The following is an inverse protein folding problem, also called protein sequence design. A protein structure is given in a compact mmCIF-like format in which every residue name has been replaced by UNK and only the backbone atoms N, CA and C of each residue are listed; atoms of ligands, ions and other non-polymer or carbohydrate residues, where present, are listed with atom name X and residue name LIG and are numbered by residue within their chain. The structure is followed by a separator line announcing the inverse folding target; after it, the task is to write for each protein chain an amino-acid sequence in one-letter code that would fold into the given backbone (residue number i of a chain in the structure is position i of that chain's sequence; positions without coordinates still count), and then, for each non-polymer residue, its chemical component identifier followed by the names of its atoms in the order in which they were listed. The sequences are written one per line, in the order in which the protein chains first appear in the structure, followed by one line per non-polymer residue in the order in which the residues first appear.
data_IF_377876899652
#
_entry.id   IF_377876899652
#
_cell.length_a   1.000
_cell.length_b   1.000
_cell.length_c   1.000
_cell.angle_alpha   90.00
_cell.angle_beta   90.00
_cell.angle_gamma   90.00
#
_symmetry.space_group_name_H-M   'P 1'
#
loop_
_entity.id
_entity.type
_entity.pdbx_description
1 polymer ?
#
# COMPACT_ATOMS: atom_id res chain seq x y z
N UNK A 1 -1.60 -26.91 -7.17
CA UNK A 1 -0.17 -26.43 -6.67
C UNK A 1 0.55 -25.72 -7.48
N UNK A 2 0.25 -24.46 -7.98
CA UNK A 2 0.74 -23.26 -9.23
C UNK A 2 1.32 -22.16 -8.21
N UNK A 3 0.62 -21.60 -7.66
CA UNK A 3 0.46 -20.46 -6.94
C UNK A 3 1.60 -20.07 -5.90
N UNK A 4 1.46 -21.28 -4.90
CA UNK A 4 2.33 -20.40 -4.03
C UNK A 4 3.09 -20.01 -3.92
N UNK A 5 4.26 -20.78 -4.92
CA UNK A 5 5.77 -20.38 -5.33
C UNK A 5 6.03 -18.93 -5.97
N UNK A 6 4.71 -18.92 -6.96
CA UNK A 6 4.54 -17.41 -7.27
C UNK A 6 4.08 -16.12 -6.41
N UNK A 7 3.44 -16.78 -5.51
CA UNK A 7 3.30 -15.24 -4.60
C UNK A 7 4.47 -15.11 -3.85
N UNK A 8 5.41 -16.11 -3.26
CA UNK A 8 6.63 -16.40 -2.19
C UNK A 8 7.59 -15.60 -3.59
N UNK A 9 8.04 -15.86 -4.74
CA UNK A 9 8.97 -14.87 -5.35
C UNK A 9 8.61 -13.74 -5.00
N UNK A 10 7.07 -13.09 -5.89
CA UNK A 10 6.77 -11.88 -5.68
C UNK A 10 6.45 -10.92 -4.42
N UNK A 11 6.49 -11.46 -3.16
CA UNK A 11 6.40 -10.69 -1.66
C UNK A 11 8.22 -10.73 -1.63
N UNK A 12 9.33 -11.44 -1.90
CA UNK A 12 10.51 -11.36 -1.99
C UNK A 12 10.72 -10.49 -2.69
N UNK A 13 10.39 -9.93 -3.65
CA UNK A 13 10.66 -9.28 -5.00
C UNK A 13 10.41 -7.79 -4.49
N UNK A 14 8.89 -7.17 -3.78
CA UNK A 14 8.51 -6.22 -3.28
C UNK A 14 9.84 -5.87 -1.83
N UNK A 15 9.91 -7.22 -1.12
CA UNK A 15 10.81 -6.67 0.13
C UNK A 15 12.46 -6.55 -0.51
N UNK A 16 12.77 -6.92 -1.22
CA UNK A 16 14.50 -6.55 -2.04
C UNK A 16 13.80 -5.11 -2.18
N UNK A 17 12.94 -4.16 -2.74
CA UNK A 17 12.75 -2.94 -3.27
C UNK A 17 12.14 -2.15 -1.92
N UNK A 18 11.61 -2.51 -1.00
CA UNK A 18 11.44 -1.80 0.07
C UNK A 18 12.84 -1.81 0.72
N UNK A 19 13.49 -2.62 0.87
CA UNK A 19 14.65 -3.05 1.80
C UNK A 19 16.22 -2.10 1.00
N UNK A 20 15.94 -1.72 -0.34
CA UNK A 20 16.48 -0.92 -0.78
C UNK A 20 16.14 0.78 -0.62
N UNK A 21 14.74 0.83 -0.48
CA UNK A 21 14.52 1.86 0.38
C UNK A 21 14.92 2.52 1.64
N UNK A 22 14.81 1.27 1.84
CA UNK A 22 15.18 1.76 4.30
C UNK A 22 16.72 1.52 3.64
N UNK A 23 17.80 1.15 2.94
CA UNK A 23 18.50 1.88 2.82
C UNK A 23 19.09 3.36 2.58
N UNK A 24 18.44 3.85 1.63
CA UNK A 24 18.05 5.17 1.38
C UNK A 24 17.76 5.83 2.87
N UNK A 25 16.58 5.57 2.88
CA UNK A 25 16.27 6.56 4.58
C UNK A 25 17.43 5.97 5.65
N UNK A 26 17.86 5.62 6.08
CA UNK A 26 19.13 5.42 6.65
C UNK A 26 20.50 6.19 6.31
N UNK A 27 20.70 6.16 5.06
CA UNK A 27 21.36 7.21 4.28
C UNK A 27 21.06 8.94 4.88
N UNK A 28 19.83 8.76 4.40
CA UNK A 28 19.28 10.37 5.30
C UNK A 28 19.24 10.90 6.74
N UNK A 29 18.72 9.95 7.17
CA UNK A 29 19.30 9.84 8.83
C UNK A 29 20.73 9.64 9.25
N UNK A 30 21.79 9.26 8.46
CA UNK A 30 22.93 9.59 8.93
C UNK A 30 23.48 10.92 8.48
N UNK A 31 22.97 11.62 7.42
CA UNK A 31 23.26 12.97 6.97
C UNK A 31 22.93 13.63 8.47
N UNK A 32 21.69 13.69 8.29
CA UNK A 32 20.84 14.53 9.76
C UNK A 32 21.78 14.38 10.92
N UNK A 33 21.95 13.33 11.32
CA UNK A 33 22.97 13.19 12.72
C UNK A 33 24.70 13.53 12.51
N UNK A 34 24.81 13.74 11.10
CA UNK A 34 26.22 14.17 10.95
C UNK A 34 26.06 15.91 10.96
N UNK A 35 24.80 16.27 10.41
CA UNK A 35 24.97 17.83 10.20
C UNK A 35 24.51 18.34 11.76
N UNK A 36 23.59 17.75 12.19
CA UNK A 36 23.14 18.08 13.74
C UNK A 36 24.61 17.99 14.65
N UNK A 37 25.19 17.02 14.38
CA UNK A 37 26.64 16.82 15.31
C UNK A 37 27.98 18.20 15.26
N UNK A 38 27.94 18.85 13.91
CA UNK A 38 28.21 19.55 13.35
C UNK A 38 27.74 20.95 13.51
N UNK A 39 26.92 21.58 13.43
CA UNK A 39 25.65 22.20 13.51
C UNK A 39 25.76 23.19 12.59
N UNK A 40 25.70 22.82 11.16
CA UNK A 40 26.05 23.23 9.92
C UNK A 40 24.98 23.55 9.56
N UNK A 41 24.55 24.78 10.12
CA UNK A 41 23.39 25.93 9.75
C UNK A 41 23.29 26.33 8.50
N UNK A 42 22.72 26.73 7.80
CA UNK A 42 22.26 27.71 6.84
C UNK A 42 22.27 29.28 7.21
N UNK A 43 22.75 30.21 6.28
CA UNK A 43 22.73 31.85 6.99
C UNK A 43 21.24 31.83 7.02
N UNK A 44 21.20 33.05 7.62
CA UNK A 44 19.65 34.00 7.41
C UNK A 44 19.18 34.28 5.95
N UNK A 45 20.19 35.19 5.22
CA UNK A 45 20.06 35.34 4.08
C UNK A 45 20.01 34.10 3.12
N UNK A 46 20.33 32.97 3.28
CA UNK A 46 19.89 31.51 2.68
C UNK A 46 18.89 31.06 2.45
N UNK A 47 18.56 31.48 3.65
CA UNK A 47 16.75 30.73 3.95
C UNK A 47 15.83 31.49 3.54
N UNK A 48 15.97 32.90 3.57
CA UNK A 48 15.24 34.04 3.17
C UNK A 48 15.39 33.76 1.43
N UNK A 49 16.34 33.79 0.75
CA UNK A 49 16.35 33.28 -0.91
C UNK A 49 15.40 32.06 -1.04
N UNK A 50 15.63 31.11 -0.80
CA UNK A 50 14.78 30.15 -0.75
C UNK A 50 13.31 30.28 -0.66
N UNK A 51 12.70 30.89 0.55
CA UNK A 51 11.62 31.01 0.95
C UNK A 51 10.81 32.24 -0.02
N UNK A 52 11.66 33.29 -0.86
CA UNK A 52 11.22 33.89 -1.42
C UNK A 52 11.12 33.29 -2.74
N UNK A 53 12.30 32.49 -3.04
CA UNK A 53 12.12 31.80 -4.57
C UNK A 53 10.59 31.18 -4.25
N UNK A 54 10.15 30.33 -3.60
CA UNK A 54 9.03 29.90 -3.76
C UNK A 54 8.07 30.36 -3.32
N UNK A 55 7.61 31.81 -3.39
CA UNK A 55 6.70 32.75 -3.60
C UNK A 55 6.50 32.98 -4.88
N UNK A 56 7.93 33.67 -5.63
CA UNK A 56 7.99 34.10 -7.08
C UNK A 56 7.67 32.97 -8.36
N UNK A 57 8.45 31.85 -8.14
CA UNK A 57 8.38 30.75 -8.64
C UNK A 57 9.82 31.40 -9.93
N UNK A 58 10.39 32.25 -9.35
CA UNK A 58 11.79 32.37 -10.77
C UNK A 58 12.92 31.78 -10.05
N UNK A 59 13.79 31.54 -11.59
CA UNK A 59 14.80 30.96 -11.14
C UNK A 59 16.19 31.50 -10.92
N UNK A 60 16.53 30.89 -9.89
CA UNK A 60 17.74 31.34 -9.11
C UNK A 60 18.84 31.03 -9.43
N UNK A 61 20.19 31.19 -9.98
CA UNK A 61 21.45 30.36 -9.82
C UNK A 61 22.10 30.12 -8.12
N UNK A 62 21.15 29.78 -7.74
CA UNK A 62 21.52 29.23 -6.23
C UNK A 62 22.54 28.03 -5.84
N UNK A 63 23.40 27.83 -5.75
CA UNK A 63 23.49 26.58 -5.33
C UNK A 63 24.12 26.65 -4.36
N UNK A 64 24.17 25.71 -2.96
CA UNK A 64 24.39 24.98 -1.81
C UNK A 64 24.61 23.45 -1.96
N UNK A 65 25.86 23.30 -2.69
CA UNK A 65 26.12 21.85 -2.95
C UNK A 65 26.65 21.12 -1.53
N UNK A 66 26.74 21.47 -0.23
CA UNK A 66 26.53 21.14 0.71
C UNK A 66 25.62 20.91 1.61
N UNK A 67 25.39 20.19 2.59
CA UNK A 67 24.35 19.03 3.26
C UNK A 67 24.68 20.51 4.36
N UNK A 68 23.23 21.19 4.48
CA UNK A 68 23.00 22.49 6.09
C UNK A 68 21.31 21.89 6.49
N UNK A 69 21.50 22.66 7.83
CA UNK A 69 20.27 22.60 8.47
C UNK A 69 19.49 24.31 7.70
N UNK A 70 18.31 23.88 7.51
CA UNK A 70 17.36 25.17 6.97
C UNK A 70 16.41 24.82 8.24
N UNK A 71 16.31 26.24 8.50
CA UNK A 71 15.37 26.24 9.58
C UNK A 71 14.16 27.90 8.64
N UNK A 72 13.15 27.32 8.54
CA UNK A 72 12.01 27.98 8.01
C UNK A 72 11.55 28.73 9.15
N UNK A 73 11.15 29.80 8.15
CA UNK A 73 10.00 31.03 8.91
C UNK A 73 8.74 30.41 9.56
N UNK A 74 8.32 29.56 9.37
CA UNK A 74 6.88 28.36 9.20
C UNK A 74 7.49 27.46 10.19
N UNK A 75 8.72 27.10 10.87
CA UNK A 75 8.93 26.12 11.94
C UNK A 75 9.71 24.87 11.36
N UNK A 76 9.02 25.10 10.08
CA UNK A 76 9.61 23.46 9.40
C UNK A 76 11.46 23.52 9.12
N UNK A 77 11.86 22.63 8.57
CA UNK A 77 13.46 22.44 9.27
C UNK A 77 13.86 21.71 7.51
N UNK A 78 14.39 21.72 7.19
CA UNK A 78 15.31 21.25 5.97
C UNK A 78 16.16 20.37 6.26
N UNK A 79 16.88 19.03 6.28
CA UNK A 79 18.56 18.74 6.44
C UNK A 79 18.72 18.12 5.28
N UNK A 80 19.80 19.18 4.04
CA UNK A 80 19.68 18.06 3.01
C UNK A 80 20.50 19.16 2.17
N UNK A 81 20.38 19.41 0.74
CA UNK A 81 21.55 20.44 -0.19
C UNK A 81 20.29 21.00 -1.18
N UNK A 82 20.63 21.82 -1.35
CA UNK A 82 19.79 23.11 -2.07
C UNK A 82 20.21 23.31 -3.46
N UNK A 83 20.13 22.75 -4.47
CA UNK A 83 20.49 23.48 -5.84
C UNK A 83 18.63 24.65 -6.32
N UNK A 84 19.24 25.44 -6.90
CA UNK A 84 18.45 26.18 -7.68
C UNK A 84 17.76 26.72 -6.71
N UNK A 85 17.79 26.77 -5.62
CA UNK A 85 16.89 27.43 -4.56
C UNK A 85 16.43 26.83 -4.39
N UNK A 86 15.95 25.39 -4.39
CA UNK A 86 14.83 24.01 -4.21
C UNK A 86 15.80 22.86 -3.21
N UNK A 87 14.98 22.03 -2.59
CA UNK A 87 15.49 20.88 -2.12
C UNK A 87 15.48 19.73 -3.43
N UNK A 88 16.94 19.52 -3.19
CA UNK A 88 17.07 18.33 -3.86
C UNK A 88 18.33 16.99 -3.53
N UNK A 89 18.19 16.03 -3.74
CA UNK A 89 18.81 14.65 -3.58
C UNK A 89 18.04 14.20 -2.38
N UNK A 90 18.90 13.67 -1.27
CA UNK A 90 18.58 12.84 -0.03
C UNK A 90 18.70 13.95 1.02
N UNK A 91 17.54 13.97 1.62
CA UNK A 91 17.29 14.65 2.49
C UNK A 91 16.25 14.38 3.56
N UNK A 92 16.13 15.01 4.93
CA UNK A 92 15.05 15.02 5.74
C UNK A 92 14.29 16.74 5.59
N UNK A 93 12.98 16.50 5.92
CA UNK A 93 12.01 17.59 6.32
C UNK A 93 11.47 17.14 7.48
N UNK A 94 11.37 17.94 8.31
CA UNK A 94 10.63 18.20 9.41
C UNK A 94 9.56 19.01 9.44
N UNK A 95 8.28 19.05 9.77
CA UNK A 95 7.20 19.71 9.89
C UNK A 95 6.47 19.49 10.96
N UNK A 96 5.58 20.48 11.71
CA UNK A 96 5.05 20.34 12.29
C UNK A 96 3.11 20.22 12.07
N UNK A 97 1.87 19.72 12.63
CA UNK A 97 0.95 19.78 12.37
C UNK A 97 0.10 20.52 13.71
N UNK A 98 -0.84 20.77 13.01
CA UNK A 98 -1.83 21.84 14.31
C UNK A 98 -1.82 21.66 15.46
N UNK A 99 -1.90 20.25 15.78
CA UNK A 99 -1.71 19.64 17.19
C UNK A 99 0.06 19.61 17.60
N UNK A 100 0.93 20.48 17.04
CA UNK A 100 2.23 20.39 17.50
C UNK A 100 3.56 18.78 17.03
N UNK A 101 2.38 17.95 16.96
CA UNK A 101 3.46 16.93 16.32
C UNK A 101 4.91 16.95 15.35
N UNK A 102 5.68 16.68 15.30
CA UNK A 102 6.15 16.86 14.34
C UNK A 102 6.56 15.67 13.73
N UNK A 103 6.71 15.82 12.46
CA UNK A 103 6.43 14.84 11.22
C UNK A 103 7.67 14.85 10.61
N UNK A 104 7.94 13.59 10.17
CA UNK A 104 9.19 13.60 9.01
C UNK A 104 9.14 13.09 7.55
N UNK A 105 9.64 13.28 6.92
CA UNK A 105 9.54 12.88 5.65
C UNK A 105 11.24 12.63 5.79
N UNK A 106 11.82 11.42 5.71
CA UNK A 106 13.43 10.71 5.35
C UNK A 106 13.27 10.20 3.61
N UNK A 107 13.95 11.13 2.90
CA UNK A 107 14.20 10.28 0.91
C UNK A 107 14.75 11.47 0.59
N UNK A 108 14.46 11.22 -1.00
CA UNK A 108 14.67 11.62 -2.02
C UNK A 108 13.77 12.88 -2.55
N UNK A 109 14.38 14.47 -2.73
CA UNK A 109 13.96 15.34 -3.25
C UNK A 109 14.33 15.69 -4.80
N UNK A 110 13.59 16.51 -5.70
CA UNK A 110 13.93 17.06 -6.57
C UNK A 110 12.86 18.46 -6.92
N UNK A 111 13.55 19.63 -6.77
CA UNK A 111 12.95 20.60 -7.00
C UNK A 111 11.81 20.58 -5.74
N UNK A 112 11.69 20.83 -4.64
CA UNK A 112 11.21 20.59 -3.68
C UNK A 112 9.80 19.46 -3.80
N UNK A 113 10.13 18.96 -4.58
CA UNK A 113 8.87 17.57 -4.46
C UNK A 113 9.59 16.30 -3.99
N UNK A 114 8.74 15.41 -3.55
CA UNK A 114 9.40 14.02 -2.93
C UNK A 114 9.71 13.22 -4.22
N UNK A 115 10.43 12.71 -4.54
CA UNK A 115 11.19 12.01 -5.79
C UNK A 115 11.54 10.70 -5.50
N UNK A 116 11.48 10.16 -6.80
CA UNK A 116 12.51 9.18 -5.70
C UNK A 116 11.79 7.92 -4.75
N UNK A 117 12.83 7.85 -4.15
CA UNK A 117 12.79 6.80 -2.65
C UNK A 117 12.49 7.67 -1.38
N UNK A 118 11.44 7.48 -0.36
CA UNK A 118 11.36 7.92 0.63
C UNK A 118 10.87 6.73 2.05
N UNK A 119 10.72 7.54 3.16
CA UNK A 119 9.80 7.14 4.14
C UNK A 119 9.06 8.23 4.95
N UNK A 120 7.85 8.26 4.67
CA UNK A 120 6.97 9.42 5.56
C UNK A 120 5.88 8.56 6.54
N UNK A 121 5.94 9.56 7.79
CA UNK A 121 5.12 8.90 8.89
C UNK A 121 3.91 10.09 8.70
N UNK A 122 2.35 9.14 8.65
CA UNK A 122 1.49 10.30 8.68
C UNK A 122 0.92 11.01 10.20
N UNK A 123 0.07 11.99 10.30
CA UNK A 123 -0.57 11.88 11.16
C UNK A 123 -1.10 10.87 11.91
N UNK A 124 -1.69 10.30 11.25
CA UNK A 124 -2.88 8.83 11.69
C UNK A 124 -1.66 7.72 12.46
N UNK A 125 -0.48 8.13 12.63
CA UNK A 125 0.48 7.36 12.97
C UNK A 125 1.02 6.12 11.76
N UNK A 126 0.51 6.05 10.60
CA UNK A 126 1.06 5.61 9.56
C UNK A 126 2.23 5.77 9.12
N UNK A 127 2.72 4.55 8.46
CA UNK A 127 4.16 4.76 8.04
C UNK A 127 4.54 4.17 6.87
N UNK A 128 4.16 4.99 5.73
CA UNK A 128 4.85 4.63 4.50
C UNK A 128 6.27 4.90 3.85
N UNK A 129 6.81 3.25 3.15
CA UNK A 129 8.24 3.66 2.74
C UNK A 129 8.03 2.89 1.22
N UNK A 130 8.63 3.14 0.30
CA UNK A 130 8.42 3.48 -1.04
C UNK A 130 9.08 4.51 -2.03
N UNK A 131 8.61 3.96 -3.10
CA UNK A 131 8.69 5.40 -4.32
C UNK A 131 7.79 6.48 -4.28
N UNK A 132 8.45 7.38 -4.75
CA UNK A 132 7.46 8.59 -4.81
C UNK A 132 8.19 9.00 -6.23
N UNK A 133 6.41 9.91 -7.00
CA UNK A 133 6.64 10.76 -8.12
C UNK A 133 5.99 12.22 -7.98
N UNK A 134 6.85 13.45 -7.89
CA UNK A 134 6.21 14.74 -7.48
C UNK A 134 4.99 14.76 -6.83
N UNK A 135 5.55 14.35 -5.67
CA UNK A 135 4.88 14.30 -4.06
C UNK A 135 4.06 13.02 -4.04
N UNK A 136 3.52 12.28 -4.90
CA UNK A 136 2.68 11.34 -4.85
C UNK A 136 3.31 9.71 -4.84
N UNK A 137 2.63 8.90 -4.54
CA UNK A 137 3.21 7.72 -4.11
C UNK A 137 3.17 6.61 -5.58
N UNK A 138 3.95 6.36 -5.83
CA UNK A 138 4.19 5.54 -7.34
C UNK A 138 4.92 4.87 -7.18
N UNK A 139 4.60 3.50 -8.17
CA UNK A 139 5.88 1.97 -7.97
C UNK A 139 5.39 1.36 -6.74
N UNK A 140 6.97 0.81 -6.63
CA UNK A 140 6.36 0.00 -5.43
C UNK A 140 6.81 0.48 -3.93
N UNK A 141 5.46 0.05 -3.13
CA UNK A 141 5.50 1.15 -1.73
C UNK A 141 4.98 -0.12 -0.18
N UNK A 142 5.41 0.10 0.47
CA UNK A 142 4.52 -0.31 1.94
C UNK A 142 4.28 0.49 2.83
N UNK A 143 3.03 0.15 3.67
CA UNK A 143 2.36 0.70 4.82
C UNK A 143 1.98 -0.08 5.48
N UNK A 144 2.75 0.58 6.35
CA UNK A 144 2.32 -0.29 8.26
C UNK A 144 1.55 0.70 8.71
N UNK A 145 0.36 0.11 8.95
CA UNK A 145 -0.81 1.05 9.49
C UNK A 145 -0.80 0.59 11.10
N UNK A 146 -1.09 1.41 11.35
CA UNK A 146 -1.08 1.65 13.26
C UNK A 146 -1.77 1.23 14.02
N UNK A 147 -3.01 0.23 13.26
CA UNK A 147 -3.51 -0.71 13.50
C UNK A 147 -2.71 -2.43 13.81
N UNK A 148 -1.59 -2.36 12.90
CA UNK A 148 -0.57 -3.46 12.78
C UNK A 148 -0.90 -4.20 11.60
N UNK A 149 -1.78 -3.46 10.84
CA UNK A 149 -1.53 -4.34 9.45
C UNK A 149 -0.39 -3.50 8.42
N UNK A 150 -0.86 -4.38 7.99
CA UNK A 150 -0.02 -4.25 6.70
C UNK A 150 0.06 -4.30 5.15
N UNK A 151 0.45 -3.14 4.05
CA UNK A 151 0.27 -3.56 2.64
C UNK A 151 1.81 -3.77 2.22
N UNK A 152 1.92 -4.36 1.29
CA UNK A 152 3.45 -4.42 0.55
C UNK A 152 2.84 -4.57 -0.97
N UNK A 153 3.26 -3.64 -2.30
CA UNK A 153 2.78 -4.10 -3.23
C UNK A 153 3.02 -2.54 -4.15
N UNK A 154 2.43 -2.81 -5.32
CA UNK A 154 2.04 -1.68 -6.33
C UNK A 154 0.84 -0.04 -5.91
N UNK A 155 2.03 0.90 -6.40
CA UNK A 155 1.07 2.35 -6.38
C UNK A 155 1.16 2.80 -7.88
N UNK A 156 0.10 3.11 -7.73
CA UNK A 156 -0.19 4.31 -8.89
C UNK A 156 -1.10 5.53 -8.29
N UNK A 157 -0.16 6.67 -8.47
CA UNK A 157 -1.22 8.42 -8.27
C UNK A 157 -1.59 8.17 -6.91
N UNK A 158 -0.83 7.34 -5.55
CA UNK A 158 -1.28 7.73 -4.63
C UNK A 158 -2.10 6.64 -4.27
N UNK A 159 -2.61 5.39 -4.73
CA UNK A 159 -3.65 4.50 -4.52
C UNK A 159 -3.12 3.42 -4.52
N UNK A 160 -3.14 1.77 -4.04
CA UNK A 160 -3.29 0.75 -4.47
C UNK A 160 -3.32 0.46 -5.44
N UNK A 161 -2.58 0.29 -6.82
CA UNK A 161 -2.98 -0.09 -7.93
C UNK A 161 -2.34 -1.09 -8.38
N UNK A 162 -2.41 -2.00 -9.17
CA UNK A 162 -1.46 -3.55 -9.78
C UNK A 162 -1.80 -4.62 -8.35
N UNK A 163 -0.58 -5.34 -8.53
CA UNK A 163 -0.44 -6.89 -7.82
C UNK A 163 -0.35 -6.11 -6.43
N UNK A 164 -0.43 -6.61 -5.32
CA UNK A 164 0.18 -6.04 -3.82
C UNK A 164 -0.19 -7.45 -2.74
N UNK A 165 0.01 -7.24 -1.68
CA UNK A 165 -0.11 -8.26 -0.59
C UNK A 165 -0.81 -7.69 0.46
N UNK A 166 -1.59 -8.00 1.07
CA UNK A 166 -2.46 -7.74 2.59
C UNK A 166 -2.21 -8.07 3.35
N UNK A 167 -1.67 -7.97 4.86
CA UNK A 167 -1.29 -8.66 5.79
C UNK A 167 -2.18 -8.08 6.89
N UNK A 168 -3.10 -8.66 7.28
CA UNK A 168 -3.88 -7.97 8.41
C UNK A 168 -3.38 -8.58 9.85
N UNK A 169 -3.95 -7.57 11.00
CA UNK A 169 -2.78 -7.83 12.07
C UNK A 169 -3.08 -9.42 12.73
N UNK A 170 -4.36 -9.64 12.49
CA UNK A 170 -4.92 -11.15 13.37
C UNK A 170 -4.11 -12.61 12.20
N UNK A 171 -3.21 -12.05 11.24
CA UNK A 171 -2.16 -12.73 10.64
C UNK A 171 -2.96 -13.17 8.99
N UNK A 172 -3.97 -12.78 9.11
CA UNK A 172 -4.79 -13.17 7.62
C UNK A 172 -3.81 -12.78 6.61
N UNK A 173 -4.02 -13.10 5.69
CA UNK A 173 -3.32 -12.24 4.31
C UNK A 173 -4.42 -12.78 2.89
N UNK A 174 -4.28 -11.27 2.42
CA UNK A 174 -4.39 -11.32 0.70
C UNK A 174 -3.13 -10.98 -0.01
N UNK A 175 -3.23 -12.02 -0.92
CA UNK A 175 -1.96 -11.87 -2.45
C UNK A 175 -3.12 -11.54 -3.82
N UNK A 176 -2.73 -10.54 -3.94
CA UNK A 176 -3.80 -10.45 -5.26
C UNK A 176 -3.76 -8.57 -6.06
N UNK A 177 -4.29 -8.71 -6.96
CA UNK A 177 -4.68 -7.12 -7.45
C UNK A 177 -5.22 -6.40 -6.89
N UNK A 178 -5.19 -4.94 -7.22
CA UNK A 178 -5.63 -4.01 -6.53
C UNK A 178 -6.51 -2.70 -8.07
N UNK A 179 -7.02 -2.33 -7.03
CA UNK A 179 -7.54 -0.69 -8.56
C UNK A 179 -8.16 -0.18 -7.86
N UNK A 180 -7.61 1.33 -7.36
CA UNK A 180 -7.73 2.26 -6.77
C UNK A 180 -8.42 2.26 -5.16
N UNK A 181 -7.03 1.53 -4.55
CA UNK A 181 -7.37 0.91 -3.13
C UNK A 181 -8.39 -0.56 -2.38
N UNK A 182 -8.79 -0.44 -4.15
CA UNK A 182 -10.03 -2.35 -3.35
C UNK A 182 -9.04 -3.39 -3.99
N UNK A 183 -9.27 -4.09 -3.53
CA UNK A 183 -9.16 -5.62 -4.24
C UNK A 183 -9.66 -5.72 -5.74
N UNK A 184 -9.41 -6.22 -6.52
CA UNK A 184 -9.87 -5.82 -7.75
C UNK A 184 -9.48 -6.71 -8.88
N UNK A 185 -9.74 -7.85 -9.72
CA UNK A 185 -8.83 -8.51 -10.15
C UNK A 185 -8.92 -10.37 -9.71
N UNK A 186 -7.94 -10.94 -9.94
CA UNK A 186 -7.56 -12.14 -9.58
C UNK A 186 -7.02 -11.99 -7.87
N UNK A 187 -7.20 -12.87 -7.13
CA UNK A 187 -6.52 -12.84 -5.61
C UNK A 187 -6.56 -14.29 -4.88
N UNK A 188 -6.11 -14.39 -3.91
CA UNK A 188 -5.65 -15.64 -3.13
C UNK A 188 -5.78 -15.31 -1.31
N UNK A 189 -6.46 -15.40 -0.95
CA UNK A 189 -7.35 -15.56 0.82
C UNK A 189 -6.54 -16.58 1.79
N UNK A 190 -5.80 -16.34 2.93
CA UNK A 190 -5.73 -17.33 3.82
C UNK A 190 -5.49 -16.89 5.29
N UNK A 191 -6.13 -17.73 5.33
CA UNK A 191 -6.03 -17.69 7.47
C UNK A 191 -4.97 -17.39 7.90
N UNK A 192 -4.69 -17.12 9.26
CA UNK A 192 -3.68 -16.97 9.84
C UNK A 192 -2.59 -18.00 10.34
N UNK A 193 -3.19 -19.21 9.74
CA UNK A 193 -2.29 -20.86 10.05
C UNK A 193 -1.66 -20.56 8.44
N UNK A 194 -1.82 -19.52 7.63
CA UNK A 194 -1.58 -20.27 6.40
C UNK A 194 -2.30 -20.95 5.25
N UNK A 195 -3.49 -21.08 5.89
CA UNK A 195 -4.16 -22.31 4.77
C UNK A 195 -5.23 -21.42 3.81
N UNK A 196 -5.19 -21.63 2.80
CA UNK A 196 -5.83 -21.32 1.95
C UNK A 196 -7.58 -20.80 2.06
N UNK A 197 -8.34 -19.85 2.06
CA UNK A 197 -9.45 -19.88 2.24
C UNK A 197 -10.52 -19.97 1.08
N UNK A 198 -9.50 -18.78 0.02
CA UNK A 198 -9.93 -18.54 -1.10
C UNK A 198 -9.48 -17.77 -2.13
N UNK A 199 -9.67 -18.83 -3.39
CA UNK A 199 -8.46 -18.15 -4.89
C UNK A 199 -10.12 -18.14 -6.00
N UNK A 200 -9.71 -16.78 -6.54
CA UNK A 200 -10.51 -16.31 -7.51
C UNK A 200 -11.40 -14.77 -7.83
N UNK A 201 -12.06 -14.04 -8.45
CA UNK A 201 -12.09 -12.73 -9.20
C UNK A 201 -12.43 -11.84 -7.51
N UNK A 202 -12.39 -11.08 -7.84
CA UNK A 202 -12.74 -9.96 -6.87
C UNK A 202 -13.14 -8.79 -7.76
N UNK A 203 -13.87 -7.81 -7.10
CA UNK A 203 -14.22 -6.74 -7.59
C UNK A 203 -15.06 -5.80 -6.55
N UNK A 204 -14.13 -4.50 -6.12
CA UNK A 204 -14.31 -4.09 -5.31
C UNK A 204 -14.38 -4.16 -4.05
N UNK A 205 -13.20 -5.06 -3.25
CA UNK A 205 -13.05 -5.47 -2.35
C UNK A 205 -14.05 -6.28 -1.93
N UNK A 206 -14.90 -7.08 -2.96
CA UNK A 206 -15.80 -8.22 -2.83
C UNK A 206 -15.72 -9.57 -3.82
N UNK A 207 -15.54 -10.49 -3.43
CA UNK A 207 -15.57 -12.11 -3.89
C UNK A 207 -16.71 -12.09 -5.28
N UNK A 208 -15.96 -11.95 -6.42
CA UNK A 208 -16.94 -12.08 -7.45
C UNK A 208 -16.26 -12.45 -8.42
N UNK A 209 -17.63 -13.41 -9.55
CA UNK A 209 -17.19 -13.87 -10.35
C UNK A 209 -16.47 -15.33 -10.09
N UNK A 210 -15.91 -15.67 -10.95
CA UNK A 210 -15.44 -17.40 -10.98
C UNK A 210 -14.36 -17.52 -9.49
N UNK A 211 -14.53 -18.89 -8.63
CA UNK A 211 -13.23 -18.66 -7.42
C UNK A 211 -13.59 -20.28 -6.90
N UNK A 212 -12.77 -20.23 -5.99
CA UNK A 212 -13.22 -21.52 -4.99
C UNK A 212 -12.51 -21.10 -3.54
N UNK A 213 -13.85 -21.72 -2.94
CA UNK A 213 -13.78 -21.38 -1.43
C UNK A 213 -13.84 -22.19 -0.90
N UNK A 214 -12.86 -22.44 0.29
CA UNK A 214 -12.67 -23.64 1.33
C UNK A 214 -12.78 -23.14 3.02
N UNK A 215 -13.70 -23.99 3.25
CA UNK A 215 -14.00 -23.93 4.71
C UNK A 215 -12.89 -24.55 5.81
N UNK A 216 -13.16 -24.39 7.01
CA UNK A 216 -12.39 -24.78 7.62
C UNK A 216 -12.69 -26.72 8.21
N UNK A 217 -13.81 -27.42 7.51
CA UNK A 217 -14.43 -28.27 7.76
C UNK A 217 -14.70 -28.84 6.85
N UNK A 218 -13.79 -29.31 6.07
CA UNK A 218 -13.42 -29.67 4.54
C UNK A 218 -15.27 -29.38 3.68
N UNK A 219 -15.14 -28.81 3.69
CA UNK A 219 -16.37 -28.21 2.79
C UNK A 219 -15.73 -27.46 1.52
N UNK A 220 -16.15 -27.57 0.57
CA UNK A 220 -15.65 -26.35 -0.85
C UNK A 220 -16.43 -26.09 -1.35
N UNK A 221 -16.65 -25.20 -2.13
CA UNK A 221 -17.48 -24.44 -3.22
C UNK A 221 -16.59 -24.29 -4.37
N UNK A 222 -16.67 -24.70 -5.48
CA UNK A 222 -16.15 -24.16 -7.10
C UNK A 222 -16.67 -23.20 -7.81
N UNK A 223 -17.13 -22.30 -7.99
CA UNK A 223 -18.33 -21.89 -8.78
C UNK A 223 -18.05 -20.25 -9.29
N UNK A 224 -18.98 -19.65 -9.57
CA UNK A 224 -19.84 -18.51 -9.79
C UNK A 224 -20.15 -17.82 -8.36
N UNK A 225 -19.93 -16.22 -8.27
CA UNK A 225 -20.06 -15.41 -7.22
C UNK A 225 -20.67 -14.43 -7.79
N UNK A 226 -21.13 -13.77 -6.64
CA UNK A 226 -21.82 -12.65 -6.79
C UNK A 226 -22.05 -11.60 -5.21
N UNK A 227 -21.03 -10.61 -5.12
CA UNK A 227 -20.86 -9.95 -4.14
C UNK A 227 -21.18 -10.73 -2.87
N UNK A 228 -19.82 -11.51 -2.75
CA UNK A 228 -19.45 -12.04 -1.75
C UNK A 228 -20.10 -13.69 -1.33
N UNK A 229 -21.26 -13.55 -2.55
CA UNK A 229 -22.82 -14.75 -2.23
C UNK A 229 -22.16 -16.28 -3.45
N UNK A 230 -22.18 -16.93 -3.38
CA UNK A 230 -22.80 -18.44 -4.30
C UNK A 230 -24.26 -17.73 -4.63
N UNK A 231 -23.23 -17.82 -6.36
CA UNK A 231 -24.43 -17.62 -7.44
C UNK A 231 -23.83 -18.23 -8.81
N UNK A 232 -24.74 -17.76 -9.86
CA UNK A 232 -24.75 -18.82 -11.04
C UNK A 232 -24.43 -20.26 -10.85
N UNK A 233 -23.49 -21.04 -11.51
CA UNK A 233 -23.35 -22.39 -11.79
C UNK A 233 -22.02 -22.55 -10.74
N UNK A 234 -22.12 -23.61 -9.73
CA UNK A 234 -21.02 -24.15 -9.43
C UNK A 234 -21.01 -25.65 -8.70
N UNK A 235 -20.13 -25.67 -8.06
CA UNK A 235 -20.17 -27.74 -7.35
C UNK A 235 -19.90 -27.30 -5.89
N UNK A 236 -20.34 -28.26 -4.99
CA UNK A 236 -20.16 -27.77 -3.75
C UNK A 236 -20.01 -29.45 -3.47
N UNK A 237 -18.84 -29.51 -2.05
CA UNK A 237 -18.41 -30.66 -1.99
C UNK A 237 -18.15 -30.70 -0.50
N UNK A 238 -18.35 -31.88 -0.27
CA UNK A 238 -18.13 -32.15 1.42
C UNK A 238 -17.26 -33.30 1.46
N UNK A 239 -16.26 -33.09 2.40
CA UNK A 239 -14.94 -34.20 2.52
C UNK A 239 -14.69 -34.41 1.14
N UNK A 240 -14.29 -33.95 0.32
CA UNK A 240 -13.79 -34.33 -0.92
C UNK A 240 -15.05 -34.88 -1.95
N UNK A 241 -16.05 -35.38 -1.28
CA UNK A 241 -17.13 -35.60 -1.97
C UNK A 241 -18.12 -34.83 -3.21
N UNK A 242 -18.69 -34.86 -4.09
CA UNK A 242 -19.78 -34.18 -4.79
C UNK A 242 -21.06 -34.29 -4.14
N UNK A 243 -21.21 -33.13 -3.27
CA UNK A 243 -22.97 -33.42 -2.76
C UNK A 243 -23.42 -32.28 -3.23
N UNK A 244 -23.42 -31.15 -4.22
CA UNK A 244 -24.23 -30.89 -5.21
C UNK A 244 -23.49 -29.77 -6.58
N UNK A 245 -23.91 -30.29 -7.65
CA UNK A 245 -23.71 -29.26 -8.91
C UNK A 245 -24.71 -29.17 -9.00
N UNK A 246 -24.63 -27.79 -10.03
CA UNK A 246 -26.44 -26.47 -10.34
C UNK A 246 -26.45 -25.30 -9.69
N UNK A 247 -27.24 -24.65 -10.30
CA UNK A 247 -26.88 -23.45 -9.79
C UNK A 247 -27.75 -22.92 -9.02
N UNK A 248 -26.88 -21.60 -8.39
CA UNK A 248 -27.04 -20.91 -7.11
C UNK A 248 -27.54 -19.80 -7.01
N UNK A 249 -28.37 -18.74 -6.32
CA UNK A 249 -29.07 -17.68 -5.99
C UNK A 249 -28.55 -17.63 -4.28
N UNK A 250 -27.57 -16.27 -4.24
CA UNK A 250 -26.92 -15.95 -2.88
C UNK A 250 -27.82 -16.73 -1.82
N UNK A 251 -26.28 -18.03 -2.32
CA UNK A 251 -25.73 -18.64 -1.00
C UNK A 251 -26.84 -19.93 -1.40
N UNK A 252 -27.84 -19.68 -1.46
CA UNK A 252 -28.99 -21.33 -1.43
C UNK A 252 -29.07 -22.07 -3.19
N UNK A 253 -28.86 -23.13 -3.18
CA UNK A 253 -29.36 -24.03 -4.04
C UNK A 253 -30.47 -23.84 -5.43
N UNK A 254 -30.60 -23.69 -6.46
CA UNK A 254 -31.26 -23.53 -6.94
C UNK A 254 -32.02 -24.18 -7.95
N UNK A 255 -33.21 -24.80 -8.36
CA UNK A 255 -33.52 -25.76 -9.69
C UNK A 255 -34.37 -25.04 -10.13
N UNK A 256 -34.06 -24.39 -11.71
CA UNK A 256 -35.07 -24.15 -12.68
C UNK A 256 -35.15 -22.13 -12.38
N UNK A 257 -34.20 -22.05 -11.67
CA UNK A 257 -34.00 -19.98 -11.36
C UNK A 257 -35.34 -20.45 -9.99
N UNK A 258 -35.49 -21.31 -9.10
CA UNK A 258 -36.29 -21.00 -7.91
C UNK A 258 -35.71 -21.94 -6.76
N UNK A 259 -35.70 -21.37 -5.30
CA UNK A 259 -34.86 -21.82 -4.26
C UNK A 259 -35.37 -23.42 -4.09
N UNK A 260 -34.92 -24.08 -3.28
CA UNK A 260 -35.22 -25.27 -2.94
C UNK A 260 -36.37 -25.19 -2.14
N UNK A 261 -36.65 -23.92 -1.10
CA UNK A 261 -37.69 -24.03 -0.59
C UNK A 261 -38.59 -23.42 -1.26
N UNK A 262 -38.82 -22.23 -1.94
CA UNK A 262 -39.91 -22.00 -2.87
C UNK A 262 -39.96 -23.53 -4.08
N UNK A 263 -39.59 -24.39 -4.14
CA UNK A 263 -39.79 -25.73 -4.48
C UNK A 263 -40.79 -26.69 -3.56
N UNK A 264 -40.44 -26.65 -2.91
CA UNK A 264 -41.01 -27.61 -1.67
C UNK A 264 -41.68 -27.04 -0.87
N UNK A 265 -42.26 -25.80 -0.60
CA UNK A 265 -43.52 -25.16 0.08
C UNK A 265 -44.68 -24.75 -0.81
N UNK A 266 -45.10 -25.16 -1.91
CA UNK A 266 -46.36 -25.21 -2.53
C UNK A 266 -46.74 -26.68 -1.64
N UNK A 267 -47.50 -26.21 -1.25
CA UNK A 267 -48.70 -26.69 -0.43
C UNK A 267 -49.50 -27.01 -1.80
N UNK A 268 -49.83 -28.51 -2.09
CA UNK A 268 -50.88 -28.74 -2.73
C UNK A 268 -52.01 -28.45 -2.06
#
# INVERSE_FOLDING_TARGET
MSDTKSNVAMYNDFLKSINDVKRKVRTAQNIKRKALKKDIKASEEDVKVIEDNALTNEEIDFKCNEVKIYCFSNGDKYIGKIKDAKMDGIGIYSFFTEDERELEYAGEFKANLKEGYGQYIFPNGNTYIGSFKNDVREGIGQILYANGDEYIGNFKNGKKNGKGIFKWNDGCMYYGEYKDNKMDGFGSCYNSSGILIYEGQWKSNQIHGTGTYIWSDSKKYVGEFRNGKKHGYGSFYLDGELVYEGTWKFDKPSIFGRSLEEIFTVKF
#
